data_IF_435946903746
#
_entry.id   IF_435946903746
#
_cell.length_a   1.000
_cell.length_b   1.000
_cell.length_c   1.000
_cell.angle_alpha   90.00
_cell.angle_beta   90.00
_cell.angle_gamma   90.00
#
_symmetry.space_group_name_H-M   'P 1'
#
loop_
_entity.id
_entity.type
_entity.pdbx_description
1 polymer ?
#
# COMPACT_ATOMS: atom_id res chain seq x y z
N UNK A 1 -74.06 39.38 -3.62
CA UNK A 1 -73.38 38.24 -4.53
C UNK A 1 -72.09 38.83 -4.35
N UNK A 2 -71.11 37.84 -4.34
CA UNK A 2 -69.87 37.56 -4.85
C UNK A 2 -69.16 38.52 -3.58
N UNK A 3 -68.55 37.93 -2.52
CA UNK A 3 -67.45 36.87 -2.28
C UNK A 3 -66.49 36.83 -3.01
N UNK A 4 -65.01 37.36 -2.30
CA UNK A 4 -63.52 36.98 -2.16
C UNK A 4 -63.00 37.11 -1.06
N UNK A 5 -62.75 36.24 -0.44
CA UNK A 5 -61.47 35.82 0.64
C UNK A 5 -60.05 35.89 0.15
N UNK A 6 -59.49 36.61 0.60
CA UNK A 6 -57.76 36.24 0.42
C UNK A 6 -57.02 36.34 1.86
N UNK A 7 -56.63 34.93 1.99
CA UNK A 7 -55.76 34.31 2.88
C UNK A 7 -54.16 34.92 3.29
N UNK A 8 -54.10 35.02 4.47
CA UNK A 8 -52.86 35.09 5.11
C UNK A 8 -52.05 33.48 5.58
N UNK A 9 -51.09 34.13 4.63
CA UNK A 9 -49.80 33.43 4.53
C UNK A 9 -49.07 33.55 5.78
N UNK A 10 -49.15 32.80 6.73
CA UNK A 10 -47.67 32.30 7.95
C UNK A 10 -46.75 31.74 7.52
N UNK A 11 -45.80 32.49 7.28
CA UNK A 11 -44.29 32.31 6.88
C UNK A 11 -43.52 31.50 7.88
N UNK A 12 -43.90 29.91 7.65
CA UNK A 12 -43.13 28.91 9.05
C UNK A 12 -41.38 28.99 8.56
N UNK A 13 -40.75 29.55 9.65
CA UNK A 13 -39.39 29.24 9.62
C UNK A 13 -38.89 28.22 10.08
N UNK A 14 -38.30 27.42 9.35
CA UNK A 14 -37.63 26.16 9.08
C UNK A 14 -36.33 26.53 9.78
N UNK A 15 -36.42 26.04 11.14
CA UNK A 15 -35.17 25.92 12.05
C UNK A 15 -33.92 25.35 11.28
N UNK A 16 -32.73 25.41 10.78
CA UNK A 16 -31.80 24.41 10.41
C UNK A 16 -31.29 23.61 11.55
N UNK A 17 -31.15 22.33 11.72
CA UNK A 17 -30.48 22.18 12.34
C UNK A 17 -29.06 22.12 11.63
N UNK A 18 -28.08 22.90 12.38
CA UNK A 18 -26.61 22.29 12.23
C UNK A 18 -26.51 20.86 12.77
N UNK A 19 -26.11 19.90 11.68
CA UNK A 19 -25.17 19.20 11.72
C UNK A 19 -23.86 19.17 12.36
N UNK A 20 -23.53 18.55 13.04
CA UNK A 20 -21.60 19.01 13.46
C UNK A 20 -21.38 18.28 12.07
N UNK A 21 -20.04 18.90 11.66
CA UNK A 21 -19.57 18.08 10.36
C UNK A 21 -18.91 16.67 11.13
N UNK A 22 -19.35 16.03 9.85
CA UNK A 22 -18.96 14.73 10.27
C UNK A 22 -17.40 14.71 9.71
N UNK A 23 -17.06 14.13 11.38
CA UNK A 23 -15.15 13.83 11.04
C UNK A 23 -15.14 12.75 9.79
N UNK A 24 -14.80 13.05 9.09
CA UNK A 24 -14.49 11.94 8.24
C UNK A 24 -13.54 11.92 8.38
N UNK A 25 -13.16 10.24 8.98
CA UNK A 25 -12.00 9.83 8.78
C UNK A 25 -11.03 9.73 7.60
N UNK A 26 -10.56 10.44 6.97
CA UNK A 26 -9.37 10.18 6.26
C UNK A 26 -9.39 8.83 5.71
N UNK A 27 -9.64 8.25 4.90
CA UNK A 27 -9.28 6.86 4.78
C UNK A 27 -8.27 7.09 3.85
N UNK A 28 -7.06 6.81 4.67
CA UNK A 28 -5.07 6.69 3.86
C UNK A 28 -5.24 6.26 2.73
N UNK A 29 -4.86 7.26 1.47
CA UNK A 29 -5.19 6.62 0.41
C UNK A 29 -3.96 5.63 0.03
N UNK A 30 -4.69 4.18 -0.05
CA UNK A 30 -3.56 3.29 -0.49
C UNK A 30 -2.59 4.00 -2.03
N UNK A 31 -1.33 3.62 -1.72
CA UNK A 31 -0.30 4.13 -2.35
C UNK A 31 -0.57 3.16 -4.07
N UNK A 32 -0.52 3.79 -4.91
CA UNK A 32 -0.12 3.12 -6.24
C UNK A 32 0.69 2.16 -6.39
N UNK A 33 0.72 0.61 -6.46
CA UNK A 33 1.89 0.20 -7.05
C UNK A 33 2.85 1.08 -7.88
N UNK A 34 4.41 0.77 -7.70
CA UNK A 34 5.24 1.67 -8.73
C UNK A 34 5.27 2.88 -8.20
N UNK A 35 4.70 3.40 -7.06
CA UNK A 35 4.72 5.21 -6.61
C UNK A 35 5.98 5.34 -5.88
N UNK A 36 6.44 6.61 -5.21
CA UNK A 36 7.15 6.73 -4.51
C UNK A 36 6.96 6.88 -3.17
N UNK A 37 7.56 6.10 -2.05
CA UNK A 37 7.17 6.14 -0.94
C UNK A 37 8.02 7.62 -0.54
N UNK A 38 7.81 8.15 0.67
CA UNK A 38 8.55 9.20 1.55
C UNK A 38 9.80 8.59 1.70
N UNK A 39 10.33 7.86 1.63
CA UNK A 39 11.47 6.97 1.89
C UNK A 39 12.33 6.72 0.57
N UNK A 40 11.87 7.08 -0.40
CA UNK A 40 12.45 7.35 -2.01
C UNK A 40 12.61 6.14 -1.80
N UNK A 41 11.93 4.93 -1.77
CA UNK A 41 11.29 3.12 -1.86
C UNK A 41 10.12 3.35 -3.33
N UNK A 42 10.22 2.04 -4.25
CA UNK A 42 8.73 2.07 -4.37
C UNK A 42 7.82 1.18 -3.94
N UNK A 43 6.72 1.82 -4.09
CA UNK A 43 5.62 1.04 -3.24
C UNK A 43 5.33 -0.45 -4.41
N UNK A 44 5.03 -1.30 -3.26
CA UNK A 44 4.67 -3.04 -4.06
C UNK A 44 3.99 -3.23 -3.69
N UNK A 45 3.26 -3.41 -2.32
CA UNK A 45 1.73 -3.89 -2.33
C UNK A 45 1.53 -3.68 -0.64
N UNK A 46 0.14 -3.42 -0.29
CA UNK A 46 -0.35 -3.21 0.84
C UNK A 46 -1.07 -4.35 0.96
N UNK A 47 -1.11 -5.03 2.57
CA UNK A 47 -1.57 -6.31 2.65
C UNK A 47 -2.75 -5.45 4.11
N UNK A 48 -3.74 -5.86 4.31
CA UNK A 48 -4.89 -5.83 5.28
C UNK A 48 -4.51 -6.27 6.05
N UNK A 49 -4.41 -5.96 7.52
CA UNK A 49 -4.77 -6.71 8.66
C UNK A 49 -5.53 -6.01 9.67
N UNK A 50 -6.75 -6.52 9.80
CA UNK A 50 -7.78 -5.93 10.47
C UNK A 50 -8.29 -4.97 10.02
N UNK A 51 -8.24 -3.62 10.52
CA UNK A 51 -8.03 -2.43 10.57
C UNK A 51 -6.41 -1.59 10.21
N UNK A 52 -5.90 -2.30 10.42
CA UNK A 52 -4.16 -1.65 9.96
C UNK A 52 -4.00 -2.27 8.53
N UNK A 53 -2.81 -2.25 8.31
CA UNK A 53 -1.67 -2.95 7.10
C UNK A 53 -0.43 -3.18 7.43
N UNK A 54 -0.09 -3.48 6.77
CA UNK A 54 1.31 -3.99 6.20
C UNK A 54 1.77 -3.34 5.03
N UNK A 55 2.71 -2.13 4.67
CA UNK A 55 3.19 -1.81 3.39
C UNK A 55 4.74 -2.44 2.95
N UNK A 56 4.69 -3.04 2.39
CA UNK A 56 5.86 -3.56 1.00
C UNK A 56 6.73 -2.55 -0.02
N UNK A 57 7.49 -2.13 0.34
CA UNK A 57 8.11 -1.92 -0.78
C UNK A 57 9.59 -1.78 -0.98
N UNK A 58 10.15 -1.68 -2.05
CA UNK A 58 12.02 -1.77 -2.42
C UNK A 58 12.55 -0.76 -2.96
N UNK A 59 13.64 -1.11 -3.77
CA UNK A 59 14.75 -0.26 -3.84
C UNK A 59 15.60 -0.82 -4.83
N UNK A 60 15.78 -1.14 -6.02
CA UNK A 60 16.86 -1.62 -6.41
C UNK A 60 18.56 -1.17 -6.04
N UNK A 61 18.97 -2.31 -6.07
CA UNK A 61 19.99 -2.13 -5.43
C UNK A 61 21.74 -2.41 -6.11
N UNK A 62 21.75 -3.44 -6.78
CA UNK A 62 22.79 -3.75 -8.06
C UNK A 62 22.10 -4.11 -9.17
N UNK A 63 22.54 -4.35 -10.51
CA UNK A 63 22.50 -5.01 -11.74
C UNK A 63 23.97 -5.08 -11.95
N UNK A 64 23.44 -6.68 -12.05
CA UNK A 64 24.88 -7.60 -12.51
C UNK A 64 24.87 -7.55 -14.22
N UNK A 65 23.89 -7.38 -15.05
CA UNK A 65 23.58 -6.64 -16.63
C UNK A 65 23.19 -8.53 -16.90
N UNK A 66 23.63 -9.09 -16.26
CA UNK A 66 23.47 -10.45 -16.72
C UNK A 66 21.67 -11.30 -16.71
N UNK A 67 21.14 -10.30 -16.87
CA UNK A 67 19.48 -10.31 -16.81
C UNK A 67 18.98 -10.58 -15.09
N UNK A 68 19.84 -10.28 -14.33
CA UNK A 68 19.93 -10.40 -13.12
C UNK A 68 19.40 -9.03 -12.39
N UNK A 69 18.51 -8.68 -10.88
CA UNK A 69 18.29 -7.40 -10.66
C UNK A 69 18.37 -7.62 -8.88
N UNK A 70 19.59 -7.04 -8.49
CA UNK A 70 18.89 -7.29 -6.62
C UNK A 70 17.59 -6.20 -6.71
N UNK A 71 17.08 -6.26 -5.63
CA UNK A 71 16.03 -5.61 -4.73
C UNK A 71 16.24 -5.53 -3.62
N UNK A 72 16.12 -4.19 -2.88
CA UNK A 72 15.68 -4.45 -1.17
C UNK A 72 14.58 -4.44 -1.03
N UNK A 73 13.98 -5.02 -0.45
CA UNK A 73 12.59 -5.18 -0.06
C UNK A 73 12.05 -5.28 1.65
N UNK A 74 11.86 -3.81 1.52
CA UNK A 74 11.27 -3.52 3.19
C UNK A 74 9.37 -3.68 3.46
N UNK A 75 9.67 -5.08 4.42
CA UNK A 75 8.11 -4.99 4.67
C UNK A 75 8.11 -3.92 6.07
N UNK A 76 6.91 -3.20 6.36
CA UNK A 76 6.69 -2.22 7.44
C UNK A 76 4.92 -2.03 7.72
N UNK A 77 4.54 -2.36 9.02
CA UNK A 77 3.42 -2.43 9.31
C UNK A 77 2.70 -2.58 10.83
N UNK A 78 2.01 -2.87 11.01
CA UNK A 78 1.02 -3.61 12.15
C UNK A 78 1.70 -5.02 12.40
N UNK A 79 2.23 -6.16 12.03
CA UNK A 79 2.20 -7.44 12.11
C UNK A 79 3.45 -7.78 11.76
N UNK A 80 4.41 -7.08 10.75
CA UNK A 80 5.71 -7.12 9.56
C UNK A 80 6.52 -5.57 10.36
N UNK A 81 7.92 -6.86 10.69
CA UNK A 81 9.36 -5.91 10.87
C UNK A 81 10.11 -6.47 9.26
N UNK A 82 10.07 -5.97 8.22
CA UNK A 82 11.30 -6.79 7.13
C UNK A 82 11.95 -5.95 6.64
N UNK A 83 13.11 -6.67 6.28
CA UNK A 83 14.48 -6.57 5.14
C UNK A 83 15.07 -7.25 5.08
N UNK A 84 15.51 -7.60 3.23
CA UNK A 84 15.91 -8.45 2.74
C UNK A 84 16.32 -7.89 1.42
N UNK A 85 17.27 -8.47 0.62
CA UNK A 85 17.81 -8.37 -0.88
C UNK A 85 17.49 -9.34 -1.34
N UNK A 86 16.60 -9.36 -2.39
CA UNK A 86 15.81 -10.17 -3.54
C UNK A 86 16.69 -10.44 -4.44
N UNK A 87 17.37 -10.94 -5.06
CA UNK A 87 18.12 -11.46 -6.42
C UNK A 87 16.71 -11.75 -7.63
N UNK A 88 15.96 -11.24 -8.35
CA UNK A 88 15.46 -11.49 -9.04
C UNK A 88 16.06 -11.87 -10.10
N UNK A 89 16.22 -13.00 -11.19
CA UNK A 89 15.98 -13.09 -12.63
C UNK A 89 15.08 -12.82 -13.28
N UNK A 90 15.02 -11.86 -14.03
CA UNK A 90 14.19 -11.25 -15.12
C UNK A 90 13.85 -11.52 -16.25
N UNK A 91 14.45 -12.47 -16.87
CA UNK A 91 14.51 -13.34 -17.79
C UNK A 91 13.13 -15.04 -17.29
N UNK A 92 13.50 -14.74 -16.02
CA UNK A 92 12.27 -15.87 -15.56
C UNK A 92 11.00 -15.08 -15.01
N UNK A 93 10.10 -15.85 -14.93
CA UNK A 93 8.66 -15.62 -14.24
C UNK A 93 8.53 -15.78 -12.58
N UNK A 94 9.29 -17.08 -12.53
CA UNK A 94 9.47 -17.30 -10.93
C UNK A 94 10.49 -17.56 -10.49
N UNK A 95 12.07 -17.75 -10.85
CA UNK A 95 13.33 -17.60 -10.51
C UNK A 95 13.66 -16.43 -9.13
N UNK A 96 14.00 -16.80 -8.65
CA UNK A 96 14.63 -15.70 -7.51
C UNK A 96 15.16 -16.26 -6.19
N UNK A 97 15.77 -15.33 -5.69
CA UNK A 97 16.61 -16.02 -4.51
C UNK A 97 16.61 -15.05 -3.19
N UNK A 98 16.81 -15.43 -1.70
CA UNK A 98 16.98 -14.40 -1.32
C UNK A 98 18.54 -14.42 -1.22
N UNK A 99 19.39 -13.22 -0.99
CA UNK A 99 20.46 -13.11 -0.75
C UNK A 99 20.83 -12.52 0.63
N UNK A 100 20.19 -11.73 1.57
CA UNK A 100 19.80 -11.90 2.74
C UNK A 100 18.54 -11.40 3.09
N UNK A 101 18.29 -11.89 4.05
CA UNK A 101 16.57 -11.73 4.33
C UNK A 101 16.52 -11.21 6.16
N UNK A 102 15.85 -10.63 7.14
CA UNK A 102 15.76 -10.37 8.19
C UNK A 102 14.79 -10.30 8.71
N UNK A 103 14.50 -10.35 9.92
CA UNK A 103 13.17 -9.39 10.58
C UNK A 103 13.74 -8.90 11.85
N UNK A 104 13.30 -7.85 12.54
CA UNK A 104 14.23 -6.80 13.57
C UNK A 104 15.66 -7.16 13.92
N UNK A 105 16.02 -7.17 12.27
CA UNK A 105 17.72 -8.10 12.59
C UNK A 105 18.28 -9.32 13.28
N UNK A 106 17.16 -10.25 12.79
CA UNK A 106 17.27 -11.73 13.12
C UNK A 106 17.58 -11.83 11.56
N UNK A 107 18.63 -13.24 11.32
CA UNK A 107 18.17 -13.68 9.74
C UNK A 107 17.14 -14.79 9.47
N UNK A 108 16.35 -14.78 8.56
CA UNK A 108 15.83 -15.57 8.22
C UNK A 108 15.75 -17.00 7.26
N UNK A 109 15.40 -18.10 7.43
CA UNK A 109 15.57 -19.27 6.65
C UNK A 109 14.61 -18.91 5.43
N UNK A 110 14.95 -19.25 4.91
CA UNK A 110 14.42 -18.80 3.32
C UNK A 110 12.35 -19.31 3.66
N UNK A 111 12.15 -20.60 4.19
CA UNK A 111 11.00 -20.74 4.44
C UNK A 111 10.23 -20.11 5.25
N UNK A 112 10.96 -19.56 6.28
CA UNK A 112 10.54 -18.38 7.19
C UNK A 112 10.41 -17.03 6.07
N UNK A 113 10.92 -16.39 5.34
CA UNK A 113 10.84 -15.82 4.68
C UNK A 113 9.51 -15.88 3.12
N UNK A 114 9.53 -17.17 2.89
CA UNK A 114 8.03 -17.54 2.02
C UNK A 114 7.12 -17.51 3.02
N UNK A 115 6.77 -18.00 4.26
CA UNK A 115 5.71 -17.46 4.81
C UNK A 115 5.65 -16.28 5.58
N UNK A 116 6.63 -15.23 5.16
CA UNK A 116 6.53 -13.69 5.52
C UNK A 116 5.94 -12.77 4.67
N UNK A 117 6.74 -13.00 3.01
CA UNK A 117 6.72 -12.28 2.10
C UNK A 117 5.60 -12.82 1.21
N UNK A 118 4.41 -11.64 0.93
CA UNK A 118 3.59 -12.53 0.04
C UNK A 118 4.02 -12.33 -1.59
N UNK A 119 3.89 -13.52 -2.28
CA UNK A 119 3.82 -13.57 -3.10
C UNK A 119 4.39 -12.84 -4.56
N UNK A 120 2.76 -11.50 -3.79
CA UNK A 120 2.28 -10.53 -4.63
C UNK A 120 3.38 -9.11 -4.79
N UNK A 121 4.29 -9.31 -3.43
CA UNK A 121 5.74 -8.59 -3.41
C UNK A 121 6.35 -8.67 -4.94
N UNK A 122 6.74 -10.10 -4.88
CA UNK A 122 8.13 -10.55 -5.91
C UNK A 122 7.37 -10.18 -7.08
N UNK A 123 6.23 -10.35 -7.40
CA UNK A 123 5.51 -10.38 -8.43
C UNK A 123 5.75 -8.72 -9.09
N UNK A 124 5.59 -8.33 -8.42
CA UNK A 124 5.12 -6.84 -7.93
C UNK A 124 6.99 -6.30 -8.50
N UNK A 125 7.84 -6.43 -7.70
CA UNK A 125 9.41 -6.13 -7.69
C UNK A 125 9.54 -6.56 -9.23
N UNK A 126 9.60 -7.55 -9.81
CA UNK A 126 9.98 -8.12 -11.12
C UNK A 126 9.10 -7.43 -11.80
N UNK A 127 8.00 -6.95 -11.70
CA UNK A 127 7.38 -6.11 -13.02
C UNK A 127 7.87 -4.43 -13.00
N UNK A 128 8.13 -3.92 -11.90
CA UNK A 128 8.93 -2.44 -11.69
C UNK A 128 10.21 -2.43 -12.08
N UNK A 129 10.92 -3.77 -11.68
CA UNK A 129 12.33 -3.30 -11.20
C UNK A 129 13.03 -4.47 -12.57
N UNK A 130 12.43 -5.08 -13.24
CA UNK A 130 13.04 -6.14 -14.35
C UNK A 130 13.05 -5.24 -15.79
N UNK A 131 12.05 -3.94 -15.58
CA UNK A 131 11.66 -3.37 -16.87
C UNK A 131 12.86 -1.59 -16.83
N UNK A 132 13.27 -1.91 -16.07
CA UNK A 132 14.79 -0.80 -16.21
C UNK A 132 15.96 -0.68 -17.02
#
# INVERSE_FOLDING_TARGET
>A
MSNTRIFHVLSVAATAFLLPPAHGSAAEETPAVGSKTDRGRTFLLREPVEMYWNDWSGVRVSDDGAGQVDVYIAGEGKTVVFDGVVSLNCESETEYYWRIAGDSGQALSEEEVDAKVPPRVIVNARAIFCKG
#
